data_IF_437485158809
#
_entry.id   IF_437485158809
#
_cell.length_a   1.000
_cell.length_b   1.000
_cell.length_c   1.000
_cell.angle_alpha   90.00
_cell.angle_beta   90.00
_cell.angle_gamma   90.00
#
_symmetry.space_group_name_H-M   'P 1'
#
loop_
_entity.id
_entity.type
_entity.pdbx_description
1 polymer ?
#
# COMPACT_ATOMS: atom_id res chain seq x y z
N UNK A 1 -56.00 -20.83 50.81
CA UNK A 1 -55.99 -20.38 49.76
C UNK A 1 -54.54 -19.37 49.25
N UNK A 2 -53.50 -20.07 49.06
CA UNK A 2 -52.22 -19.10 48.61
C UNK A 2 -52.05 -18.94 46.86
N UNK A 3 -51.45 -18.15 46.59
CA UNK A 3 -51.92 -17.34 44.93
C UNK A 3 -50.80 -16.77 44.81
N UNK A 4 -49.74 -17.67 44.59
CA UNK A 4 -48.27 -18.04 43.85
C UNK A 4 -48.39 -16.75 42.51
N UNK A 5 -47.83 -15.84 42.69
CA UNK A 5 -47.86 -15.08 41.60
C UNK A 5 -46.59 -15.29 40.82
N UNK A 6 -46.13 -15.53 39.69
CA UNK A 6 -44.99 -16.23 38.52
C UNK A 6 -44.73 -14.81 38.25
N UNK A 7 -43.35 -13.98 38.07
CA UNK A 7 -42.70 -13.08 38.05
C UNK A 7 -41.86 -13.85 37.03
N UNK A 8 -41.92 -14.41 35.84
CA UNK A 8 -40.89 -14.75 34.92
C UNK A 8 -39.44 -13.63 34.20
N UNK A 9 -38.68 -13.69 34.45
CA UNK A 9 -37.48 -12.73 33.80
C UNK A 9 -37.35 -12.12 32.97
N UNK A 10 -37.54 -11.04 32.50
CA UNK A 10 -37.38 -10.25 31.32
C UNK A 10 -36.05 -9.82 31.30
N UNK A 11 -35.18 -9.86 31.75
CA UNK A 11 -33.64 -9.10 31.41
C UNK A 11 -33.00 -9.98 30.94
N UNK A 12 -33.39 -11.33 30.39
CA UNK A 12 -31.92 -11.88 29.24
C UNK A 12 -31.92 -11.39 28.14
N UNK A 13 -32.75 -11.05 27.46
CA UNK A 13 -32.66 -10.97 26.05
C UNK A 13 -32.37 -9.19 25.84
N UNK A 14 -32.00 -8.80 26.42
CA UNK A 14 -31.42 -7.11 25.80
C UNK A 14 -29.92 -7.25 26.47
N UNK A 15 -29.13 -7.93 26.82
CA UNK A 15 -28.00 -8.30 26.94
C UNK A 15 -27.40 -8.71 25.71
N UNK A 16 -27.80 -9.78 24.64
CA UNK A 16 -27.55 -10.49 23.42
C UNK A 16 -27.51 -9.20 22.53
N UNK A 17 -28.43 -8.59 22.55
CA UNK A 17 -28.63 -7.30 20.93
C UNK A 17 -27.67 -6.14 21.71
N UNK A 18 -27.39 -5.69 22.58
CA UNK A 18 -25.97 -5.07 22.97
C UNK A 18 -24.84 -5.80 22.41
N UNK A 19 -24.47 -7.20 22.56
CA UNK A 19 -22.94 -7.51 22.52
C UNK A 19 -23.13 -8.15 20.92
N UNK A 20 -24.15 -8.12 20.13
CA UNK A 20 -24.19 -8.10 18.62
C UNK A 20 -24.08 -6.70 18.13
N UNK A 21 -24.29 -5.61 18.19
CA UNK A 21 -23.89 -4.69 18.07
C UNK A 21 -22.48 -4.17 18.31
N UNK A 22 -21.90 -4.58 19.56
CA UNK A 22 -20.56 -4.04 20.00
C UNK A 22 -19.85 -5.56 18.48
N UNK A 23 -20.01 -5.91 18.31
CA UNK A 23 -19.31 -6.85 17.75
C UNK A 23 -19.47 -6.21 15.84
N UNK A 24 -20.46 -5.99 15.60
CA UNK A 24 -20.89 -4.87 14.41
C UNK A 24 -20.03 -4.26 13.97
N UNK A 25 -19.79 -3.24 15.56
CA UNK A 25 -18.63 -1.98 15.33
C UNK A 25 -17.38 -2.40 15.22
N UNK A 26 -17.09 -3.76 15.73
CA UNK A 26 -16.12 -4.03 15.89
C UNK A 26 -14.98 -4.91 14.35
N UNK A 27 -15.45 -4.55 13.34
CA UNK A 27 -15.46 -4.89 11.76
C UNK A 27 -14.44 -3.91 11.56
N UNK A 28 -13.56 -2.89 12.03
CA UNK A 28 -12.54 -2.40 11.06
C UNK A 28 -12.76 -2.33 10.05
N UNK A 29 -13.32 -1.44 9.27
CA UNK A 29 -13.17 -1.14 7.85
C UNK A 29 -11.98 -1.27 7.27
N UNK A 30 -12.13 -2.15 6.18
CA UNK A 30 -10.27 -2.52 5.47
C UNK A 30 -9.87 -1.13 4.57
N UNK A 31 -8.95 -0.77 5.39
CA UNK A 31 -8.38 0.28 4.55
C UNK A 31 -8.20 0.42 2.76
N UNK A 32 -8.67 1.11 2.04
CA UNK A 32 -9.13 1.40 0.79
C UNK A 32 -7.65 2.15 0.20
N UNK A 33 -6.77 1.22 -0.81
CA UNK A 33 -5.39 2.31 -1.18
C UNK A 33 -5.87 1.94 -2.49
N UNK A 34 -5.76 3.30 -3.26
CA UNK A 34 -6.19 3.64 -4.83
C UNK A 34 -4.39 4.40 -5.36
N UNK A 35 -4.17 3.22 -6.40
CA UNK A 35 -2.37 3.91 -6.59
C UNK A 35 -2.96 4.45 -8.14
N UNK A 36 -2.38 5.29 -9.04
CA UNK A 36 -2.92 5.61 -10.30
C UNK A 36 -1.34 6.21 -10.64
N UNK A 37 -0.89 5.60 -11.77
CA UNK A 37 0.16 6.06 -12.56
C UNK A 37 0.48 8.12 -12.82
N UNK A 38 1.36 8.63 -12.14
CA UNK A 38 1.53 10.26 -12.80
C UNK A 38 1.67 11.04 -13.89
N UNK A 39 1.85 11.25 -14.64
CA UNK A 39 1.80 12.05 -15.99
C UNK A 39 3.82 11.35 -16.44
N UNK A 40 4.02 11.75 -15.84
CA UNK A 40 5.65 11.63 -15.80
C UNK A 40 6.11 9.91 -16.15
N UNK A 41 5.90 9.66 -15.21
CA UNK A 41 6.15 7.92 -15.20
C UNK A 41 5.09 7.49 -16.16
N UNK A 42 4.01 7.82 -17.06
CA UNK A 42 2.83 7.30 -17.86
C UNK A 42 3.65 6.99 -19.43
N UNK A 43 4.60 8.23 -19.49
CA UNK A 43 5.24 8.41 -20.66
C UNK A 43 6.50 7.43 -20.42
N UNK A 44 6.99 6.91 -19.73
CA UNK A 44 7.28 5.33 -19.16
C UNK A 44 7.07 4.36 -19.38
N UNK A 45 5.82 3.50 -19.19
CA UNK A 45 5.39 2.42 -19.07
C UNK A 45 5.56 1.48 -20.13
N UNK A 46 5.50 1.97 -21.18
CA UNK A 46 4.76 1.03 -22.87
C UNK A 46 6.91 0.88 -22.42
N UNK A 47 7.82 1.54 -22.42
CA UNK A 47 9.41 1.20 -22.06
C UNK A 47 9.61 0.10 -20.75
N UNK A 48 8.96 0.54 -19.77
CA UNK A 48 9.27 -0.51 -18.62
C UNK A 48 8.48 -1.60 -18.78
N UNK A 49 7.39 -1.76 -19.23
CA UNK A 49 6.49 -2.63 -19.53
C UNK A 49 4.72 -2.70 -18.83
N UNK A 50 3.85 -2.45 -19.61
CA UNK A 50 2.87 -2.23 -18.57
C UNK A 50 2.25 -3.63 -17.40
N UNK A 51 2.56 -4.75 -17.86
CA UNK A 51 2.70 -5.72 -16.96
C UNK A 51 3.45 -5.74 -15.51
N UNK A 52 4.75 -5.39 -15.74
CA UNK A 52 5.63 -4.99 -14.59
C UNK A 52 5.32 -3.70 -13.96
N UNK A 53 4.94 -2.73 -14.56
CA UNK A 53 4.35 -1.63 -14.02
C UNK A 53 3.47 -1.85 -13.11
N UNK A 54 2.28 -2.62 -13.72
CA UNK A 54 0.91 -3.00 -12.84
C UNK A 54 1.57 -3.87 -11.60
N UNK A 55 2.25 -4.77 -11.82
CA UNK A 55 2.94 -5.86 -10.39
C UNK A 55 3.50 -4.57 -9.53
N UNK A 56 4.40 -3.70 -10.26
CA UNK A 56 4.66 -2.79 -9.15
C UNK A 56 3.23 -1.82 -8.43
N UNK A 57 2.75 -1.43 -9.07
CA UNK A 57 1.37 -1.12 -8.54
C UNK A 57 0.52 -1.51 -7.47
N UNK A 58 0.38 -3.05 -7.81
CA UNK A 58 -0.03 -4.23 -6.79
C UNK A 58 0.83 -4.26 -5.49
N UNK A 59 2.19 -3.94 -5.70
CA UNK A 59 3.21 -4.35 -4.87
C UNK A 59 2.84 -2.92 -3.66
N UNK A 60 3.17 -1.90 -4.49
CA UNK A 60 2.72 -0.78 -3.41
C UNK A 60 1.30 -0.63 -2.56
N UNK A 61 0.52 -1.03 -3.64
CA UNK A 61 -0.73 -1.07 -2.64
C UNK A 61 -1.10 -2.35 -1.38
N UNK A 62 -0.39 -3.48 -1.49
CA UNK A 62 -0.29 -4.61 -0.67
C UNK A 62 0.68 -3.67 1.04
N UNK A 63 2.03 -3.00 0.19
CA UNK A 63 2.53 -2.70 1.86
C UNK A 63 1.76 -1.16 2.34
N UNK A 64 1.36 -0.68 1.70
CA UNK A 64 0.28 0.45 2.51
C UNK A 64 -0.69 -0.03 3.08
N UNK A 65 -1.60 -0.84 2.30
CA UNK A 65 -2.51 -1.73 2.93
C UNK A 65 -2.41 -2.53 4.09
N UNK A 66 -1.44 -2.90 4.03
CA UNK A 66 -0.84 -3.30 5.16
C UNK A 66 -0.83 -2.50 6.14
N UNK A 67 0.05 -1.76 6.24
CA UNK A 67 0.55 0.01 7.23
C UNK A 67 -0.52 0.16 7.62
N UNK A 68 -1.78 0.10 6.75
CA UNK A 68 -2.63 1.19 7.11
C UNK A 68 -4.10 0.50 7.83
N UNK A 69 -3.91 -1.22 7.61
CA UNK A 69 -4.87 -2.01 8.58
C UNK A 69 -4.39 -1.59 9.74
N UNK A 70 -2.53 -2.04 10.22
CA UNK A 70 -2.05 -2.43 11.14
C UNK A 70 -2.49 -0.35 12.34
N UNK A 71 -2.23 0.31 11.80
CA UNK A 71 -1.74 1.90 12.03
C UNK A 71 -3.40 2.58 12.09
N UNK A 72 -4.16 2.73 11.01
CA UNK A 72 -4.81 3.34 10.65
C UNK A 72 -5.98 2.62 9.80
N UNK A 73 -6.81 1.81 10.33
CA UNK A 73 -7.96 1.27 10.35
C UNK A 73 -9.11 1.98 9.87
N UNK A 74 -9.65 1.59 8.49
CA UNK A 74 -10.40 2.64 7.63
C UNK A 74 -9.92 3.74 7.26
N UNK A 75 -8.87 3.57 7.24
CA UNK A 75 -7.99 5.01 6.02
C UNK A 75 -8.46 4.95 4.96
N UNK A 76 -8.57 5.68 3.78
CA UNK A 76 -7.82 5.87 2.17
C UNK A 76 -7.20 6.32 1.93
N UNK A 77 -5.93 5.86 1.59
CA UNK A 77 -4.97 6.28 0.16
C UNK A 77 -5.36 6.30 -0.97
N UNK A 78 -4.84 7.89 -1.37
CA UNK A 78 -5.31 8.25 -2.88
C UNK A 78 -3.84 8.20 -3.16
N UNK A 79 -2.94 7.52 -4.07
CA UNK A 79 -1.40 7.89 -4.10
C UNK A 79 -1.48 8.14 -5.41
N UNK A 80 -0.11 8.52 -6.21
CA UNK A 80 0.09 8.70 -7.59
C UNK A 80 1.71 8.31 -7.15
N UNK A 81 2.04 6.84 -8.17
CA UNK A 81 3.05 6.58 -8.56
C UNK A 81 4.09 7.48 -9.43
N UNK A 82 4.45 8.61 -9.12
CA UNK A 82 5.23 9.47 -10.05
C UNK A 82 6.74 9.38 -10.71
N UNK A 83 7.23 8.50 -9.92
CA UNK A 83 8.91 7.85 -10.49
C UNK A 83 8.44 6.47 -10.29
N UNK A 84 9.06 5.45 -11.28
CA UNK A 84 9.31 4.20 -10.84
C UNK A 84 10.92 3.70 -11.74
N UNK A 85 12.11 3.54 -11.03
CA UNK A 85 13.28 3.06 -11.63
C UNK A 85 13.48 1.38 -11.10
N UNK A 86 14.14 0.72 -12.45
CA UNK A 86 14.32 -0.45 -12.59
C UNK A 86 15.97 -0.60 -12.03
N UNK A 87 15.91 -1.34 -10.62
CA UNK A 87 17.96 -2.37 -11.06
C UNK A 87 18.63 -2.66 -12.04
N UNK A 88 17.69 -3.17 -12.39
CA UNK A 88 18.22 -4.37 -14.27
C UNK A 88 17.33 -3.17 -15.29
N UNK A 89 17.52 -4.06 -16.37
CA UNK A 89 16.50 -4.03 -17.65
C UNK A 89 15.04 -4.70 -16.91
N UNK A 90 14.12 -4.54 -17.29
CA UNK A 90 12.94 -4.80 -17.62
C UNK A 90 12.72 -5.91 -18.42
N UNK A 91 11.73 -6.86 -18.77
CA UNK A 91 11.87 -7.91 -20.02
C UNK A 91 11.55 -7.12 -21.14
N UNK A 92 10.87 -6.24 -20.95
CA UNK A 92 10.43 -5.18 -22.28
C UNK A 92 11.63 -4.05 -22.90
N UNK A 93 12.51 -3.52 -21.97
CA UNK A 93 13.57 -3.17 -22.19
C UNK A 93 14.41 -3.88 -23.03
N UNK A 94 14.62 -5.04 -22.47
CA UNK A 94 15.67 -6.03 -23.37
C UNK A 94 15.03 -6.20 -24.23
N UNK A 95 13.44 -6.32 -24.60
CA UNK A 95 12.85 -7.02 -26.29
C UNK A 95 13.29 -5.85 -27.34
N UNK A 96 13.10 -4.47 -26.49
CA UNK A 96 13.14 -3.35 -27.35
C UNK A 96 14.53 -2.83 -27.84
N UNK A 97 15.59 -3.10 -26.86
CA UNK A 97 17.23 -2.59 -27.37
C UNK A 97 17.54 -3.65 -27.06
N UNK A 98 18.36 -4.32 -28.29
CA UNK A 98 18.85 -5.16 -28.80
C UNK A 98 20.85 -4.82 -28.22
N UNK A 99 21.46 -5.59 -28.02
CA UNK A 99 22.67 -5.81 -26.94
C UNK A 99 22.48 -5.02 -25.82
N UNK A 100 21.33 -4.93 -25.13
CA UNK A 100 21.09 -4.80 -23.57
C UNK A 100 21.07 -6.25 -22.40
N UNK A 101 22.18 -6.02 -21.59
CA UNK A 101 22.29 -7.33 -20.80
C UNK A 101 21.32 -7.37 -19.61
N UNK A 102 20.53 -8.45 -19.62
CA UNK A 102 19.72 -8.17 -18.33
C UNK A 102 20.36 -8.44 -17.09
N UNK A 103 21.68 -9.18 -16.81
CA UNK A 103 22.50 -9.64 -15.85
C UNK A 103 23.69 -8.46 -15.61
N UNK A 104 24.07 -7.81 -16.49
CA UNK A 104 24.95 -7.01 -16.39
C UNK A 104 24.89 -5.48 -16.69
N UNK A 105 24.20 -5.16 -17.15
CA UNK A 105 23.12 -4.01 -16.84
C UNK A 105 22.58 -3.62 -15.64
N UNK A 106 23.21 -2.27 -15.15
CA UNK A 106 22.96 -1.93 -13.95
C UNK A 106 22.71 -0.54 -13.39
N UNK A 107 21.07 -0.22 -12.94
CA UNK A 107 20.63 1.27 -12.78
C UNK A 107 21.01 1.50 -11.32
N UNK A 108 20.71 2.43 -10.68
CA UNK A 108 19.99 3.28 -9.33
C UNK A 108 18.54 2.92 -9.78
N UNK A 109 17.82 2.28 -8.74
CA UNK A 109 16.51 1.88 -8.59
C UNK A 109 15.92 2.76 -7.59
N UNK A 110 14.91 2.70 -7.31
CA UNK A 110 13.53 3.29 -7.05
C UNK A 110 12.18 3.73 -7.06
N UNK A 111 11.67 4.62 -5.73
CA UNK A 111 10.24 4.47 -6.35
C UNK A 111 10.21 6.31 -5.60
N UNK A 112 9.13 7.26 -6.38
CA UNK A 112 8.64 7.87 -5.77
C UNK A 112 7.26 8.55 -5.85
N UNK A 113 6.37 8.75 -4.70
CA UNK A 113 5.03 8.60 -4.30
C UNK A 113 4.89 9.86 -4.09
N UNK A 114 3.41 10.19 -4.56
CA UNK A 114 2.56 11.24 -3.92
C UNK A 114 1.03 10.97 -4.50
N UNK A 115 0.38 12.27 -2.82
CA UNK A 115 -0.76 12.44 -2.96
C UNK A 115 -1.45 12.42 -1.44
N UNK A 116 -1.84 11.49 -0.95
CA UNK A 116 -2.78 11.77 0.25
C UNK A 116 -3.37 10.60 1.08
N UNK A 117 -3.43 10.57 2.43
CA UNK A 117 -4.35 9.79 3.23
C UNK A 117 -5.41 10.08 3.83
N UNK A 118 -6.29 10.48 3.53
CA UNK A 118 -7.53 10.45 4.67
C UNK A 118 -8.21 9.33 5.63
N UNK A 119 -7.98 9.92 6.81
CA UNK A 119 -8.22 9.25 7.88
C UNK A 119 -9.59 8.78 8.29
N UNK A 120 -10.09 7.61 9.27
CA UNK A 120 -11.58 7.81 9.26
C UNK A 120 -12.12 8.35 9.94
N UNK A 121 -11.38 9.39 10.71
CA UNK A 121 -11.90 10.92 10.98
C UNK A 121 -12.11 11.84 9.99
N UNK A 122 -11.80 11.41 8.99
CA UNK A 122 -11.78 12.89 7.50
C UNK A 122 -10.47 13.44 7.65
N UNK A 123 -9.48 13.57 8.89
CA UNK A 123 -8.30 14.12 8.66
C UNK A 123 -6.95 13.54 7.93
N UNK A 124 -7.03 14.93 6.15
CA UNK A 124 -6.56 14.15 5.27
C UNK A 124 -4.97 14.71 5.29
N UNK A 125 -3.80 13.69 5.57
CA UNK A 125 -2.40 14.01 5.38
C UNK A 125 -1.59 13.98 4.14
N UNK A 126 -0.77 15.25 3.64
CA UNK A 126 -0.54 14.83 2.35
C UNK A 126 0.66 14.44 2.29
N UNK A 127 0.83 13.55 1.47
CA UNK A 127 1.86 12.55 0.97
C UNK A 127 3.08 12.83 -0.05
N UNK A 128 4.51 13.00 0.04
CA UNK A 128 5.43 13.30 -0.64
C UNK A 128 6.05 12.29 -0.20
N UNK A 129 6.57 11.32 -0.68
CA UNK A 129 7.60 10.06 -0.31
C UNK A 129 8.54 9.39 -1.54
N UNK A 130 9.87 9.84 -1.30
CA UNK A 130 10.64 9.14 -2.60
C UNK A 130 12.09 8.31 -1.70
N UNK A 131 12.40 7.61 -2.84
CA UNK A 131 13.31 6.68 -2.28
C UNK A 131 14.19 6.26 -3.36
N UNK A 132 15.53 6.50 -3.89
CA UNK A 132 15.84 5.97 -4.52
C UNK A 132 17.40 5.68 -4.13
N UNK A 133 18.47 4.44 -4.87
CA UNK A 133 19.74 4.06 -4.13
C UNK A 133 20.64 5.53 -4.25
N UNK A 134 21.52 5.92 -3.56
CA UNK A 134 22.19 7.29 -3.91
C UNK A 134 23.61 6.86 -4.98
N UNK A 135 23.94 5.54 -4.94
CA UNK A 135 24.69 5.34 -5.84
C UNK A 135 24.83 4.32 -6.64
N UNK A 136 25.35 3.95 -7.87
CA UNK A 136 25.01 2.31 -8.20
C UNK A 136 26.13 1.65 -7.63
N UNK A 137 27.33 1.66 -6.97
CA UNK A 137 28.11 0.70 -6.31
C UNK A 137 26.98 0.33 -4.57
N UNK A 138 25.91 1.07 -4.45
CA UNK A 138 25.07 0.32 -3.64
C UNK A 138 23.86 -0.11 -3.73
N UNK A 139 23.94 -0.47 -5.42
CA UNK A 139 23.08 -1.64 -6.11
C UNK A 139 23.92 -2.75 -6.25
N UNK A 140 22.73 -3.90 -5.28
CA UNK A 140 23.25 -5.36 -5.35
C UNK A 140 22.11 -6.28 -5.55
N UNK A 141 22.49 -7.56 -6.12
CA UNK A 141 22.06 -8.52 -6.05
C UNK A 141 21.12 -8.22 -7.63
N UNK A 142 20.01 -9.40 -8.65
CA UNK A 142 19.60 -9.20 -9.41
C UNK A 142 18.49 -9.68 -9.90
N UNK A 143 17.50 -9.01 -9.00
CA UNK A 143 16.14 -8.27 -8.84
C UNK A 143 16.13 -7.02 -9.81
N UNK A 144 14.72 -6.91 -10.50
CA UNK A 144 15.21 -5.98 -11.63
C UNK A 144 13.78 -4.50 -10.61
N UNK A 145 13.43 -4.99 -9.58
CA UNK A 145 12.55 -3.92 -9.01
C UNK A 145 12.82 -3.97 -7.52
N UNK A 146 14.53 -4.54 -6.75
CA UNK A 146 14.53 -4.71 -5.71
C UNK A 146 14.39 -3.15 -4.69
N UNK A 147 15.83 -1.81 -5.62
CA UNK A 147 15.08 -0.60 -4.50
C UNK A 147 13.98 -0.01 -4.56
N UNK A 148 13.09 -0.36 -6.04
CA UNK A 148 11.64 0.22 -5.71
C UNK A 148 10.38 -0.86 -4.41
N UNK A 149 10.92 -1.41 -4.59
CA UNK A 149 10.20 -3.05 -3.66
C UNK A 149 10.71 -2.07 -2.23
N UNK A 150 11.69 -2.03 -2.19
CA UNK A 150 12.61 -1.12 -0.81
C UNK A 150 11.98 -0.10 -0.27
N UNK A 151 11.63 0.99 -1.09
CA UNK A 151 10.71 2.33 -1.52
C UNK A 151 9.61 1.87 -0.42
N UNK A 152 8.96 1.19 -1.33
CA UNK A 152 7.42 0.89 -0.92
C UNK A 152 7.67 -0.07 0.60
N UNK A 153 7.99 -1.11 0.88
CA UNK A 153 8.41 -1.33 2.48
C UNK A 153 8.67 -0.21 3.10
N UNK A 154 10.29 0.60 3.14
CA UNK A 154 10.17 1.66 3.79
C UNK A 154 9.52 2.98 4.45
N UNK A 155 8.14 3.33 3.18
CA UNK A 155 7.29 4.13 2.96
C UNK A 155 6.07 3.58 3.69
N UNK A 156 5.77 2.16 3.45
CA UNK A 156 4.51 1.34 4.76
C UNK A 156 5.49 1.23 6.31
N UNK A 157 6.78 1.22 6.23
CA UNK A 157 7.42 1.89 7.98
C UNK A 157 6.96 2.91 8.55
N UNK A 158 7.20 3.67 7.35
CA UNK A 158 6.92 5.08 7.93
C UNK A 158 5.60 5.74 7.92
N UNK A 159 4.54 4.73 7.21
CA UNK A 159 3.18 4.98 7.62
C UNK A 159 2.88 3.94 9.03
N UNK A 160 3.42 3.15 9.07
CA UNK A 160 3.14 2.54 10.73
C UNK A 160 3.73 3.33 11.81
N UNK A 161 4.89 4.56 11.65
CA UNK A 161 5.33 5.30 12.72
C UNK A 161 4.67 6.69 12.47
N UNK A 162 3.75 6.75 12.36
CA UNK A 162 2.65 8.16 11.49
C UNK A 162 3.65 8.97 11.29
N UNK A 163 4.88 9.14 10.09
CA UNK A 163 5.82 9.86 9.78
C UNK A 163 5.60 10.11 8.20
N UNK A 164 4.97 10.44 7.81
CA UNK A 164 4.36 10.93 5.99
C UNK A 164 3.56 11.97 6.34
#
# INVERSE_FOLDING_TARGET
MRKLAFFAPLAATLAVAAMAQAQAQAQAQAPTVNVTVGPQLQREVEKLGDREVNEQIAGLQAEVGKALAQRYPGATANLVLVDLKPNRPTFEQVRQTPGLDPIRSVSVGGAAIKGEIVMADGVTRPVDYSYFTPSINDVWGYSVWRDANRAFERFGDQIERGRF
#
